data_IF_338589973234
#
_entry.id   IF_338589973234
#
_cell.length_a   1.000
_cell.length_b   1.000
_cell.length_c   1.000
_cell.angle_alpha   90.00
_cell.angle_beta   90.00
_cell.angle_gamma   90.00
#
_symmetry.space_group_name_H-M   'P 1'
#
loop_
_entity.id
_entity.type
_entity.pdbx_description
1 polymer ?
#
# COMPACT_ATOMS: atom_id res chain seq x y z
N UNK A 1 18.16 16.75 -1.56
CA UNK A 1 16.96 16.32 -2.40
C UNK A 1 16.62 17.34 -3.51
N UNK A 2 16.55 17.18 -4.84
CA UNK A 2 16.72 18.95 -5.36
C UNK A 2 15.13 19.22 -4.99
N UNK A 3 14.84 20.77 -5.29
CA UNK A 3 13.28 20.85 -4.65
C UNK A 3 12.31 20.46 -5.90
N UNK A 4 13.02 20.62 -7.24
CA UNK A 4 12.79 20.13 -8.00
C UNK A 4 11.97 18.70 -8.68
N UNK A 5 12.70 18.00 -7.92
CA UNK A 5 11.88 16.42 -7.56
C UNK A 5 10.94 16.26 -6.74
N UNK A 6 11.11 17.18 -5.64
CA UNK A 6 9.57 16.90 -4.59
C UNK A 6 8.92 17.68 -4.93
N UNK A 7 8.91 18.90 -5.61
CA UNK A 7 7.97 19.47 -6.53
C UNK A 7 6.74 18.49 -7.17
N UNK A 8 7.57 18.21 -8.13
CA UNK A 8 7.05 16.76 -9.00
C UNK A 8 6.17 15.67 -8.53
N UNK A 9 7.09 15.39 -7.22
CA UNK A 9 6.38 13.99 -6.22
C UNK A 9 4.83 14.57 -5.75
N UNK A 10 4.59 16.36 -5.11
CA UNK A 10 3.93 16.40 -5.03
C UNK A 10 2.90 16.77 -6.01
N UNK A 11 3.26 17.41 -7.39
CA UNK A 11 2.36 17.77 -8.20
C UNK A 11 1.67 16.39 -8.34
N UNK A 12 2.54 15.14 -8.88
CA UNK A 12 1.90 13.91 -9.48
C UNK A 12 1.05 13.23 -8.39
N UNK A 13 1.25 13.40 -7.08
CA UNK A 13 0.59 13.11 -6.19
C UNK A 13 -1.12 13.55 -6.03
N UNK A 14 -1.18 15.12 -6.16
CA UNK A 14 -2.29 15.91 -6.15
C UNK A 14 -2.95 14.86 -7.28
N UNK A 15 -2.23 15.21 -8.68
CA UNK A 15 -3.13 14.76 -9.69
C UNK A 15 -3.46 13.00 -9.60
N UNK A 16 -2.17 12.54 -9.39
CA UNK A 16 -2.92 10.64 -8.90
C UNK A 16 -4.75 11.08 -7.80
N UNK A 17 -4.30 11.62 -6.84
CA UNK A 17 -5.59 11.64 -6.34
C UNK A 17 -6.33 12.36 -5.87
N UNK A 18 -6.46 13.60 -7.65
CA UNK A 18 -7.56 14.16 -8.13
C UNK A 18 -7.88 12.95 -9.06
N UNK A 19 -7.54 12.20 -9.95
CA UNK A 19 -7.67 11.66 -10.86
C UNK A 19 -8.21 10.17 -10.30
N UNK A 20 -7.54 9.70 -9.43
CA UNK A 20 -8.35 8.85 -8.82
C UNK A 20 -9.49 8.80 -8.18
N UNK A 21 -9.59 10.36 -7.69
CA UNK A 21 -10.87 10.62 -6.99
C UNK A 21 -12.20 10.78 -7.51
N UNK A 22 -11.68 11.45 -9.11
CA UNK A 22 -12.53 11.48 -9.50
C UNK A 22 -13.11 10.30 -10.94
N UNK A 23 -12.14 9.42 -10.90
CA UNK A 23 -12.47 8.28 -11.83
C UNK A 23 -13.25 7.13 -10.82
N UNK A 24 -13.01 7.59 -9.15
CA UNK A 24 -13.74 6.65 -8.23
C UNK A 24 -15.33 7.60 -8.06
N UNK A 25 -15.41 8.92 -8.25
CA UNK A 25 -16.40 9.03 -8.61
C UNK A 25 -18.12 8.82 -9.62
N UNK A 26 -17.34 8.17 -10.25
CA UNK A 26 -17.83 8.26 -11.84
C UNK A 26 -17.89 6.74 -11.90
N UNK A 27 -17.65 5.46 -11.42
CA UNK A 27 -17.52 4.04 -11.54
C UNK A 27 -16.27 4.01 -12.04
N UNK A 28 -14.99 4.44 -12.87
CA UNK A 28 -14.08 3.96 -12.77
C UNK A 28 -13.14 3.28 -12.24
N UNK A 29 -13.36 3.16 -10.90
CA UNK A 29 -12.89 2.06 -9.97
C UNK A 29 -13.73 0.70 -10.71
N UNK A 30 -14.44 0.35 -10.61
CA UNK A 30 -15.41 -0.60 -11.36
C UNK A 30 -14.72 -1.84 -12.01
N UNK A 31 -14.58 -1.38 -12.74
CA UNK A 31 -13.53 -2.47 -13.41
C UNK A 31 -12.25 -3.33 -13.13
N UNK A 32 -11.53 -2.29 -12.24
CA UNK A 32 -10.79 -3.12 -11.09
C UNK A 32 -11.01 -3.72 -10.65
N UNK A 33 -12.17 -3.40 -9.29
CA UNK A 33 -12.59 -3.90 -8.39
C UNK A 33 -13.59 -5.66 -9.00
N UNK A 34 -14.14 -5.37 -10.41
CA UNK A 34 -14.78 -6.20 -10.74
C UNK A 34 -14.09 -7.39 -11.69
N UNK A 35 -12.27 -6.85 -11.70
CA UNK A 35 -11.44 -7.53 -11.99
C UNK A 35 -10.84 -8.53 -11.11
N UNK A 36 -10.67 -7.54 -9.47
CA UNK A 36 -10.25 -8.49 -8.73
C UNK A 36 -10.79 -9.60 -7.91
N UNK A 37 -12.21 -9.44 -8.22
CA UNK A 37 -13.27 -10.72 -8.04
C UNK A 37 -13.04 -12.04 -8.28
N UNK A 38 -12.33 -12.20 -9.42
CA UNK A 38 -11.35 -13.31 -9.93
C UNK A 38 -10.07 -13.71 -9.01
N UNK A 39 -9.70 -14.70 -9.09
CA UNK A 39 -8.80 -15.36 -8.54
C UNK A 39 -7.53 -14.98 -9.22
N UNK A 40 -7.27 -14.86 -10.44
CA UNK A 40 -6.04 -14.50 -11.18
C UNK A 40 -6.12 -12.44 -11.16
N UNK A 41 -7.56 -12.00 -11.75
CA UNK A 41 -7.56 -10.66 -11.46
C UNK A 41 -6.96 -9.86 -9.70
N UNK A 42 -6.79 -10.67 -8.86
CA UNK A 42 -7.26 -10.32 -7.07
C UNK A 42 -5.36 -10.54 -7.30
N UNK A 43 -4.81 -11.26 -7.78
CA UNK A 43 -3.46 -11.65 -7.63
C UNK A 43 -2.30 -10.18 -8.55
N UNK A 44 -3.43 -9.84 -9.86
CA UNK A 44 -2.78 -8.98 -10.57
C UNK A 44 -2.65 -7.74 -10.18
N UNK A 45 -4.12 -7.08 -9.50
CA UNK A 45 -4.44 -5.93 -8.85
C UNK A 45 -3.26 -5.97 -7.37
N UNK A 46 -3.20 -7.17 -6.72
CA UNK A 46 -2.21 -7.08 -5.10
C UNK A 46 -1.26 -6.85 -5.85
N UNK A 47 -0.44 -7.43 -6.74
CA UNK A 47 1.10 -7.13 -7.62
C UNK A 47 1.69 -5.62 -8.02
N UNK A 48 0.14 -5.43 -8.61
CA UNK A 48 0.58 -3.80 -8.70
C UNK A 48 0.12 -2.81 -7.53
N UNK A 49 -0.66 -3.07 -6.53
CA UNK A 49 -0.53 -2.03 -5.10
C UNK A 49 0.16 -2.41 -4.77
N UNK A 50 1.02 -3.07 -4.52
CA UNK A 50 2.76 -3.83 -3.57
C UNK A 50 3.57 -3.42 -4.44
N UNK A 51 3.60 -3.20 -5.67
CA UNK A 51 4.89 -2.65 -6.62
C UNK A 51 4.76 -0.97 -6.25
N UNK A 52 3.60 -0.02 -6.30
CA UNK A 52 2.97 0.93 -6.07
C UNK A 52 3.79 1.51 -4.61
N UNK A 53 3.29 1.00 -3.62
CA UNK A 53 3.42 0.74 -2.12
C UNK A 53 4.86 0.54 -2.05
N UNK A 54 5.41 -0.40 -2.50
CA UNK A 54 7.44 -0.27 -2.50
C UNK A 54 7.95 0.74 -3.36
N UNK A 55 7.22 1.77 -4.21
CA UNK A 55 7.45 2.71 -4.96
C UNK A 55 7.63 3.88 -3.94
N UNK A 56 6.56 4.12 -3.06
CA UNK A 56 6.47 4.92 -2.32
C UNK A 56 7.32 5.01 -0.75
N UNK A 57 7.69 3.21 -0.67
CA UNK A 57 8.54 3.29 0.36
C UNK A 57 9.62 3.52 0.26
N UNK A 58 10.42 3.37 -0.79
CA UNK A 58 11.55 3.54 -1.05
C UNK A 58 11.62 5.11 -1.66
N UNK A 59 11.26 5.60 -2.28
CA UNK A 59 11.40 6.92 -2.59
C UNK A 59 11.16 8.21 -1.47
N UNK A 60 9.77 7.83 -0.84
CA UNK A 60 9.34 8.86 0.55
C UNK A 60 9.58 8.20 1.86
N UNK A 61 9.18 7.42 2.07
CA UNK A 61 8.98 7.03 3.27
C UNK A 61 10.69 6.41 4.06
N UNK A 62 11.11 5.90 3.58
CA UNK A 62 12.87 5.38 3.63
C UNK A 62 13.55 6.47 4.29
N UNK A 63 13.66 7.42 3.85
CA UNK A 63 14.05 8.95 4.52
C UNK A 63 13.80 9.53 5.53
N UNK A 64 12.43 9.39 6.41
CA UNK A 64 12.17 10.06 7.22
C UNK A 64 11.84 9.28 8.02
N UNK A 65 11.33 8.04 7.76
CA UNK A 65 10.97 6.97 8.99
C UNK A 65 11.96 6.79 10.14
N UNK A 66 12.29 6.32 11.19
CA UNK A 66 13.22 6.23 12.44
C UNK A 66 13.62 5.02 12.18
N UNK A 67 14.97 4.61 12.82
CA UNK A 67 15.11 3.67 13.45
C UNK A 67 16.20 3.11 12.55
N UNK A 68 16.51 1.61 12.18
CA UNK A 68 17.58 0.84 11.15
C UNK A 68 16.75 0.69 10.28
N UNK A 69 17.22 0.41 9.01
CA UNK A 69 16.41 -0.18 7.95
C UNK A 69 15.05 -1.06 7.73
N UNK A 70 15.67 -2.03 8.67
CA UNK A 70 14.34 -3.08 9.16
C UNK A 70 13.38 -2.36 9.91
N UNK A 71 13.55 -1.53 10.94
CA UNK A 71 12.40 -0.77 11.76
C UNK A 71 12.13 -0.03 10.97
N UNK A 72 12.47 0.70 9.98
CA UNK A 72 11.68 1.82 9.14
C UNK A 72 10.78 0.88 8.18
N UNK A 73 11.05 -0.22 7.62
CA UNK A 73 10.61 -1.24 6.94
C UNK A 73 9.53 -1.61 7.74
N UNK A 74 9.35 -2.34 8.85
CA UNK A 74 8.53 -2.90 9.73
C UNK A 74 7.45 -1.43 10.08
N UNK A 75 7.80 -0.19 10.43
CA UNK A 75 6.86 0.46 10.55
C UNK A 75 5.95 0.96 9.24
N UNK A 76 6.24 1.29 7.99
CA UNK A 76 5.95 1.17 7.14
C UNK A 76 5.01 0.06 6.59
N UNK A 77 5.37 -1.26 6.81
CA UNK A 77 4.49 -2.31 6.82
C UNK A 77 3.08 -2.29 7.36
N UNK A 78 3.58 -1.62 8.92
CA UNK A 78 2.32 -1.35 9.95
C UNK A 78 1.56 -0.31 9.28
N UNK A 79 1.74 0.71 8.62
CA UNK A 79 1.12 1.67 8.42
C UNK A 79 0.17 1.26 7.14
N UNK A 80 0.79 0.33 6.16
CA UNK A 80 -0.01 -0.22 4.92
C UNK A 80 -0.77 -1.40 5.30
N UNK A 81 -1.03 -1.52 6.65
CA UNK A 81 -1.56 -2.63 7.24
C UNK A 81 -2.60 -1.72 7.50
N UNK A 82 -2.65 -1.13 8.36
CA UNK A 82 -3.35 0.02 8.63
C UNK A 82 -4.66 0.62 7.76
N UNK A 83 -4.00 1.31 6.50
CA UNK A 83 -4.62 1.07 5.75
C UNK A 83 -5.49 0.56 5.13
N UNK A 84 -4.56 -0.62 4.86
CA UNK A 84 -5.81 -1.79 4.02
C UNK A 84 -6.93 -1.82 5.31
N UNK A 85 -6.43 -2.26 6.46
CA UNK A 85 -8.09 -2.09 7.70
C UNK A 85 -9.06 -1.27 6.97
N UNK A 86 -8.90 0.19 7.18
CA UNK A 86 -9.60 1.61 6.77
C UNK A 86 -10.20 0.93 5.35
N UNK A 87 -9.21 0.77 4.49
CA UNK A 87 -10.19 0.31 3.01
C UNK A 87 -10.95 -1.08 2.89
N UNK A 88 -10.48 -1.85 3.93
CA UNK A 88 -11.51 -3.11 4.30
C UNK A 88 -13.09 -2.71 4.21
N UNK A 89 -12.97 -1.68 5.35
CA UNK A 89 -14.92 -0.93 5.26
C UNK A 89 -15.03 -0.51 4.43
N UNK A 90 -14.62 -0.11 3.25
CA UNK A 90 -14.95 0.45 2.19
C UNK A 90 -15.40 -0.57 1.01
N UNK A 91 -14.28 -1.62 0.69
CA UNK A 91 -14.51 -2.46 0.29
C UNK A 91 -13.92 -3.93 0.31
N UNK A 92 -14.78 -5.10 -0.39
CA UNK A 92 -14.68 -6.16 0.12
C UNK A 92 -13.22 -6.57 -0.83
N UNK A 93 -12.66 -6.32 -1.31
CA UNK A 93 -11.68 -6.56 -1.54
C UNK A 93 -10.31 -6.36 -0.78
N UNK A 94 -10.11 -5.43 -0.11
CA UNK A 94 -9.22 -5.06 0.67
C UNK A 94 -9.77 -6.08 2.00
N UNK A 95 -10.94 -5.70 2.68
CA UNK A 95 -11.14 -6.88 3.67
C UNK A 95 -11.21 -8.57 3.63
N UNK A 96 -10.80 -8.87 2.39
CA UNK A 96 -10.63 -10.06 2.21
C UNK A 96 -8.62 -10.37 2.69
N UNK A 97 -8.30 -9.02 1.60
CA UNK A 97 -7.00 -9.15 1.93
C UNK A 97 -6.27 -9.06 3.03
N UNK A 98 -7.02 -8.64 4.14
CA UNK A 98 -7.01 -8.38 5.42
C UNK A 98 -7.19 -8.93 6.48
N UNK A 99 -8.86 -8.68 6.68
CA UNK A 99 -9.15 -9.91 7.45
C UNK A 99 -10.62 -10.56 7.34
N UNK A 100 -10.53 -11.58 5.81
CA UNK A 100 -11.41 -12.18 6.20
C UNK A 100 -12.68 -13.06 7.09
N UNK A 101 -11.94 -13.23 8.14
CA UNK A 101 -12.38 -13.58 9.11
C UNK A 101 -12.04 -12.52 10.18
N UNK A 102 -12.92 -11.48 10.60
CA UNK A 102 -12.45 -10.85 11.94
C UNK A 102 -12.18 -11.29 13.24
N UNK A 103 -13.14 -12.50 13.42
CA UNK A 103 -12.93 -13.02 14.95
C UNK A 103 -11.69 -13.97 15.17
N UNK A 104 -10.95 -14.14 14.14
CA UNK A 104 -9.61 -15.54 13.81
C UNK A 104 -8.24 -14.44 14.37
N UNK A 105 -7.33 -15.67 14.12
CA UNK A 105 -5.95 -15.21 14.43
C UNK A 105 -5.78 -14.07 12.95
N UNK A 106 -6.53 -14.27 11.85
CA UNK A 106 -5.97 -13.87 11.01
C UNK A 106 -5.73 -12.07 11.02
N UNK A 107 -5.89 -11.56 11.68
CA UNK A 107 -5.93 -10.14 11.46
C UNK A 107 -4.74 -9.84 12.16
N UNK A 108 -3.76 -10.68 13.24
CA UNK A 108 -2.76 -10.87 14.09
C UNK A 108 -1.60 -10.99 12.55
N UNK A 109 -2.12 -12.69 12.21
CA UNK A 109 -1.40 -13.05 11.02
C UNK A 109 -1.17 -12.14 9.73
N UNK A 110 -1.72 -11.33 9.35
CA UNK A 110 -1.90 -10.09 8.14
C UNK A 110 -0.83 -8.70 8.84
N UNK A 111 -1.38 -8.55 10.20
CA UNK A 111 -0.20 -7.31 10.77
C UNK A 111 1.19 -8.43 10.25
N UNK A 112 1.65 -9.47 11.05
CA UNK A 112 2.60 -10.35 11.39
C UNK A 112 3.36 -10.65 9.70
N UNK A 113 2.50 -10.72 8.39
CA UNK A 113 2.82 -10.53 7.09
C UNK A 113 3.48 -9.22 6.64
N UNK A 114 2.76 -7.96 7.04
CA UNK A 114 3.16 -6.82 6.36
C UNK A 114 4.08 -5.76 7.36
N UNK A 115 4.25 -6.67 8.38
CA UNK A 115 5.43 -6.15 9.67
C UNK A 115 6.94 -7.34 8.63
N UNK A 116 6.90 -8.04 8.06
CA UNK A 116 7.70 -8.76 7.61
C UNK A 116 7.98 -8.48 6.16
N UNK A 117 7.03 -8.51 5.44
CA UNK A 117 6.87 -7.61 3.98
C UNK A 117 7.52 -6.18 4.23
N UNK A 118 7.04 -5.43 4.92
CA UNK A 118 7.72 -3.95 5.25
C UNK A 118 9.63 -4.13 5.84
N UNK A 119 9.82 -5.37 6.34
CA UNK A 119 11.16 -5.23 6.85
C UNK A 119 11.66 -5.48 5.76
N UNK A 120 11.60 -6.24 5.12
CA UNK A 120 12.25 -6.78 3.55
C UNK A 120 12.53 -5.63 2.68
N UNK A 121 11.36 -4.84 2.54
CA UNK A 121 11.50 -3.54 2.14
C UNK A 121 12.67 -2.72 2.26
N UNK A 122 12.24 -2.61 3.78
CA UNK A 122 13.30 -1.59 4.42
C UNK A 122 14.93 -1.91 4.43
N UNK A 123 15.00 -3.34 3.94
CA UNK A 123 16.39 -4.11 3.62
C UNK A 123 16.78 -3.71 2.41
N UNK A 124 15.99 -4.36 1.77
CA UNK A 124 15.81 -4.05 -0.06
C UNK A 124 16.66 -2.33 -0.61
N UNK A 125 15.76 -1.79 0.20
CA UNK A 125 16.34 0.22 -0.29
C UNK A 125 16.76 0.62 1.16
N UNK A 126 17.49 0.23 1.73
CA UNK A 126 18.86 0.37 2.37
C UNK A 126 19.56 1.78 1.75
N UNK A 127 19.66 2.55 2.26
CA UNK A 127 19.69 4.06 1.01
C UNK A 127 21.42 3.73 1.17
N UNK A 128 22.00 3.62 0.66
CA UNK A 128 23.69 4.06 0.49
C UNK A 128 23.78 5.32 0.27
#
# INVERSE_FOLDING_TARGET
MDPRVVRAGIGSSVVGLLVGAALGTFGGWAPVFELAGSQIGFWVVAVVLGSVLAYIYAYWFNAFLPGTPVIRGAIYGILVWILMLILGGVSGFFKEATYPDPAGPTVFLTLVLHVVWGSILGLLYEVR
#
